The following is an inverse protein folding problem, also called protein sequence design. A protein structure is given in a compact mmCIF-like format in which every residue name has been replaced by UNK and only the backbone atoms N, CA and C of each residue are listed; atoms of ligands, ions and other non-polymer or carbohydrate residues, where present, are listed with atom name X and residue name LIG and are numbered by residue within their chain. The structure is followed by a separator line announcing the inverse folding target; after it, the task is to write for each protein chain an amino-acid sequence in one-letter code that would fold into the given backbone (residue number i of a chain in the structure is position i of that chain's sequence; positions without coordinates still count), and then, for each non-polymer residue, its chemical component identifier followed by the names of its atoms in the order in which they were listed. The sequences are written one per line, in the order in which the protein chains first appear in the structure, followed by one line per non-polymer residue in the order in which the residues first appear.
data_IF_147251039317
#
_entry.id   IF_147251039317
#
_cell.length_a   1.000
_cell.length_b   1.000
_cell.length_c   1.000
_cell.angle_alpha   90.00
_cell.angle_beta   90.00
_cell.angle_gamma   90.00
#
_symmetry.space_group_name_H-M   'P 1'
#
loop_
_entity.id
_entity.type
_entity.pdbx_description
1 polymer ?
#
# COMPACT_ATOMS: atom_id res chain seq x y z
N UNK A 1 2.73 29.58 -7.49
CA UNK A 1 1.84 28.45 -6.74
C UNK A 1 1.24 27.93 -8.15
N UNK A 2 1.37 27.51 -9.25
CA UNK A 2 0.66 26.87 -10.10
C UNK A 2 0.88 25.43 -10.40
N UNK A 3 2.42 24.61 -9.83
CA UNK A 3 3.29 24.02 -9.98
C UNK A 3 2.88 22.96 -8.97
N UNK A 4 2.47 23.24 -8.11
CA UNK A 4 2.11 22.39 -7.06
C UNK A 4 0.51 21.50 -7.17
N UNK A 5 -0.20 22.12 -7.93
CA UNK A 5 -1.53 22.17 -7.73
C UNK A 5 -1.47 20.93 -9.32
N UNK A 6 -0.53 21.05 -10.27
CA UNK A 6 -0.59 20.03 -11.58
C UNK A 6 0.29 18.57 -10.84
N UNK A 7 0.97 18.70 -9.99
CA UNK A 7 1.68 17.41 -9.68
C UNK A 7 -0.13 16.79 -8.90
N UNK A 8 -0.52 17.44 -8.00
CA UNK A 8 -2.27 16.63 -7.25
C UNK A 8 -2.92 16.33 -8.58
N UNK A 9 -2.79 17.34 -9.74
CA UNK A 9 -3.89 16.55 -10.74
C UNK A 9 -3.38 15.08 -11.06
N UNK A 10 -1.68 15.28 -11.33
CA UNK A 10 -0.64 13.83 -11.59
C UNK A 10 -0.59 12.74 -11.37
N UNK A 11 -1.18 12.80 -9.44
CA UNK A 11 -1.19 12.12 -8.88
C UNK A 11 -2.64 11.23 -8.96
N UNK A 12 -3.72 11.89 -9.22
CA UNK A 12 -5.48 11.63 -9.55
C UNK A 12 -5.12 11.15 -10.85
N UNK A 13 -4.26 11.35 -11.82
CA UNK A 13 -4.11 10.76 -13.51
C UNK A 13 -3.50 9.42 -13.62
N UNK A 14 -2.25 9.35 -12.75
CA UNK A 14 -1.33 8.11 -12.90
C UNK A 14 -2.12 7.07 -12.56
N UNK A 15 -2.93 6.79 -11.37
CA UNK A 15 -3.74 5.91 -11.41
C UNK A 15 -4.56 5.50 -12.59
N UNK A 16 -4.27 6.01 -13.93
CA UNK A 16 -4.90 5.28 -15.13
C UNK A 16 -3.69 4.14 -15.97
N UNK A 17 -2.58 3.95 -15.68
CA UNK A 17 -1.79 3.16 -16.10
C UNK A 17 -0.44 2.38 -15.62
N UNK A 18 -0.58 2.53 -14.14
CA UNK A 18 -0.26 1.17 -13.53
C UNK A 18 -0.56 1.24 -12.51
N UNK A 19 -1.36 1.60 -12.15
CA UNK A 19 -2.69 1.08 -10.56
C UNK A 19 -3.49 0.97 -11.32
N UNK A 20 -4.27 0.40 -12.27
CA UNK A 20 -5.40 -0.51 -12.94
C UNK A 20 -5.29 -1.91 -12.15
N UNK A 21 -4.40 -2.83 -11.52
CA UNK A 21 -4.00 -3.76 -11.07
C UNK A 21 -4.17 -4.04 -9.47
N UNK A 22 -3.98 -3.31 -8.65
CA UNK A 22 -3.49 -3.05 -7.31
C UNK A 22 -4.76 -2.67 -6.99
N UNK A 23 -5.58 -1.38 -6.83
CA UNK A 23 -6.71 -0.93 -6.60
C UNK A 23 -7.61 -1.97 -6.85
N UNK A 24 -7.59 -2.85 -8.61
CA UNK A 24 -8.63 -3.24 -9.16
C UNK A 24 -8.35 -4.88 -8.43
N UNK A 25 -7.48 -5.27 -7.48
CA UNK A 25 -7.01 -6.86 -6.71
C UNK A 25 -8.12 -6.49 -5.35
N UNK A 26 -7.97 -5.60 -4.71
CA UNK A 26 -7.98 -5.44 -3.44
C UNK A 26 -9.75 -4.88 -3.19
N UNK A 27 -10.41 -4.39 -4.16
CA UNK A 27 -11.63 -3.41 -4.38
C UNK A 27 -13.09 -4.71 -5.02
N UNK A 28 -11.80 -5.56 -6.11
CA UNK A 28 -12.69 -6.56 -6.84
C UNK A 28 -12.85 -7.94 -6.13
N UNK A 29 -12.22 -8.50 -5.23
CA UNK A 29 -12.79 -9.29 -4.15
C UNK A 29 -13.99 -9.30 -4.06
N UNK A 30 -15.50 -9.51 -4.39
CA UNK A 30 -16.60 -9.49 -4.72
C UNK A 30 -16.93 -9.58 -6.47
N UNK A 31 -16.16 -9.26 -6.95
CA UNK A 31 -16.92 -9.70 -8.21
C UNK A 31 -16.39 -11.16 -8.95
N UNK A 32 -17.11 -11.64 -9.41
CA UNK A 32 -16.16 -13.00 -10.42
C UNK A 32 -15.26 -12.82 -11.03
N UNK A 33 -14.57 -13.04 -11.02
CA UNK A 33 -13.56 -13.38 -11.97
C UNK A 33 -11.30 -13.43 -11.43
N UNK A 34 -11.18 -12.89 -10.54
CA UNK A 34 -9.97 -13.05 -10.02
C UNK A 34 -9.33 -14.33 -9.39
N UNK A 35 -8.56 -15.09 -10.00
CA UNK A 35 -8.05 -16.72 -9.46
C UNK A 35 -6.82 -16.52 -8.82
N UNK A 36 -6.05 -17.78 -8.59
CA UNK A 36 -4.82 -17.91 -7.86
C UNK A 36 -4.03 -18.01 -8.81
N UNK A 37 -4.33 -18.04 -10.03
CA UNK A 37 -3.32 -17.77 -10.94
C UNK A 37 -2.81 -16.41 -11.32
N UNK A 38 -4.08 -15.56 -11.07
CA UNK A 38 -4.11 -13.87 -11.49
C UNK A 38 -2.64 -13.44 -10.19
N UNK A 39 -3.04 -13.84 -9.05
CA UNK A 39 -2.02 -13.74 -7.99
C UNK A 39 -1.05 -14.15 -7.80
N UNK A 40 -0.45 -15.04 -8.92
CA UNK A 40 0.78 -15.96 -8.95
C UNK A 40 1.69 -15.02 -9.64
N UNK A 41 0.88 -14.41 -10.62
CA UNK A 41 1.44 -13.48 -11.97
C UNK A 41 1.79 -12.34 -11.61
N UNK A 42 0.84 -11.57 -10.60
CA UNK A 42 1.04 -10.64 -10.21
C UNK A 42 2.05 -10.55 -8.90
N UNK A 43 2.40 -11.07 -8.08
CA UNK A 43 3.42 -11.72 -7.56
C UNK A 43 5.00 -11.42 -8.40
N UNK A 44 4.93 -12.26 -9.94
CA UNK A 44 5.99 -12.17 -10.32
C UNK A 44 6.41 -11.05 -11.14
N UNK A 45 5.15 -10.61 -11.85
CA UNK A 45 5.58 -9.10 -12.57
C UNK A 45 5.68 -7.70 -11.90
N UNK A 46 5.69 -7.86 -10.28
CA UNK A 46 5.96 -6.63 -9.31
C UNK A 46 6.76 -7.00 -8.47
N UNK A 47 8.08 -7.13 -8.47
CA UNK A 47 9.34 -7.62 -7.35
C UNK A 47 8.91 -6.05 -6.45
N UNK A 48 9.27 -5.15 -6.95
CA UNK A 48 8.30 -4.09 -6.00
C UNK A 48 7.54 -4.11 -4.96
N UNK A 49 6.20 -4.45 -5.56
CA UNK A 49 5.17 -5.11 -4.68
C UNK A 49 5.04 -5.92 -3.58
N UNK A 50 6.06 -6.89 -4.07
CA UNK A 50 6.87 -8.21 -3.05
C UNK A 50 7.92 -7.10 -2.16
N UNK A 51 8.28 -6.53 -2.01
CA UNK A 51 9.14 -5.45 -1.22
C UNK A 51 8.26 -5.02 -0.33
N UNK A 52 7.08 -4.31 -0.98
CA UNK A 52 5.88 -4.11 -0.16
C UNK A 52 5.19 -4.75 0.92
N UNK A 53 5.50 -5.88 0.73
CA UNK A 53 4.26 -6.84 1.02
C UNK A 53 5.42 -7.68 2.42
N UNK A 54 6.97 -7.85 2.14
CA UNK A 54 7.97 -7.62 2.96
C UNK A 54 7.63 -6.98 3.98
N UNK A 55 7.78 -5.46 3.64
CA UNK A 55 7.57 -4.94 4.72
C UNK A 55 6.67 -4.62 5.65
N UNK A 56 5.32 -4.77 4.93
CA UNK A 56 4.46 -4.92 6.04
C UNK A 56 4.27 -6.81 6.96
N UNK A 57 4.42 -7.97 6.84
CA UNK A 57 4.88 -8.91 7.10
C UNK A 57 6.07 -8.80 8.05
N UNK A 58 6.94 -7.91 7.91
CA UNK A 58 7.70 -7.67 9.18
C UNK A 58 7.36 -6.89 10.00
N UNK A 59 6.83 -5.77 9.86
CA UNK A 59 6.28 -5.15 10.60
C UNK A 59 4.93 -5.30 11.65
N UNK A 60 3.91 -6.38 10.78
CA UNK A 60 3.01 -7.04 11.69
C UNK A 60 3.87 -8.32 12.57
N UNK A 61 4.83 -9.04 12.30
CA UNK A 61 5.58 -9.52 12.75
C UNK A 61 5.91 -8.84 14.19
N UNK A 62 6.32 -7.84 13.85
CA UNK A 62 7.08 -7.00 14.76
C UNK A 62 6.58 -6.49 16.07
N UNK A 63 5.60 -5.72 15.16
CA UNK A 63 5.12 -4.67 15.91
C UNK A 63 3.44 -5.42 16.88
N UNK A 64 2.89 -6.10 16.11
CA UNK A 64 1.64 -7.36 16.67
C UNK A 64 1.59 -8.59 17.01
N UNK A 65 3.21 -8.93 16.52
CA UNK A 65 3.19 -10.57 16.52
C UNK A 65 2.87 -11.52 15.79
N UNK A 66 1.99 -10.52 14.71
CA UNK A 66 1.07 -11.69 13.71
C UNK A 66 1.94 -12.33 12.98
N UNK A 67 1.59 -13.59 12.06
CA UNK A 67 1.94 -14.27 10.88
C UNK A 67 1.74 -13.70 9.76
N UNK A 68 1.44 -13.37 8.86
CA UNK A 68 0.74 -13.08 8.11
C UNK A 68 1.27 -13.81 6.25
N UNK A 69 0.35 -14.38 5.70
CA UNK A 69 1.31 -14.84 4.24
C UNK A 69 1.28 -13.83 3.04
N UNK A 70 1.84 -13.31 2.00
CA UNK A 70 1.89 -12.64 1.28
C UNK A 70 0.72 -12.40 0.39
N UNK A 71 -0.03 -13.60 0.26
CA UNK A 71 -1.70 -13.47 -0.65
C UNK A 71 -2.73 -12.81 1.18
N UNK A 72 -2.37 -12.90 1.82
CA UNK A 72 -2.79 -12.60 3.07
C UNK A 72 -2.83 -11.09 2.67
N UNK A 73 -1.98 -10.89 2.89
CA UNK A 73 -1.80 -9.31 2.43
C UNK A 73 -1.65 -8.62 1.29
N UNK A 74 -1.65 -9.03 0.62
CA UNK A 74 -2.30 -8.21 -1.03
C UNK A 74 -3.65 -8.37 -0.73
N UNK A 75 -4.05 -9.04 -0.66
CA UNK A 75 -6.07 -9.49 -0.65
C UNK A 75 -6.30 -8.42 0.52
N UNK A 76 -6.44 -8.70 2.17
CA UNK A 76 -6.77 -8.87 3.31
C UNK A 76 -6.16 -7.17 4.27
N UNK A 77 -4.70 -6.71 4.06
CA UNK A 77 -4.33 -6.00 4.63
C UNK A 77 -4.22 -5.08 3.99
N UNK A 78 -5.20 -3.81 4.79
CA UNK A 78 -5.49 -2.41 3.93
C UNK A 78 -4.18 -1.42 3.84
N UNK A 79 -3.01 -1.95 4.70
CA UNK A 79 -1.90 -1.01 4.60
C UNK A 79 -1.23 -1.37 3.39
N UNK A 80 -1.66 -2.51 2.49
CA UNK A 80 -1.22 -2.64 1.32
C UNK A 80 -1.23 -1.85 0.15
N UNK A 81 -2.72 -1.87 -0.15
CA UNK A 81 -2.80 -0.21 -1.12
C UNK A 81 -2.41 0.66 -0.58
N UNK A 82 -2.54 1.19 0.30
CA UNK A 82 -1.52 2.62 0.80
C UNK A 82 -0.27 2.48 0.88
N UNK A 83 0.49 1.74 1.13
CA UNK A 83 1.57 1.52 1.03
C UNK A 83 2.48 1.29 -0.27
N UNK A 84 1.69 0.21 -1.42
CA UNK A 84 2.65 0.70 -2.43
C UNK A 84 1.88 1.37 -3.55
N UNK A 85 1.03 2.12 -3.37
CA UNK A 85 1.05 3.33 -3.96
C UNK A 85 1.85 4.51 -3.32
N UNK A 86 2.14 4.47 -2.41
CA UNK A 86 3.05 5.20 -1.74
C UNK A 86 4.70 5.38 -2.44
N UNK A 87 4.73 3.76 -2.22
CA UNK A 87 6.30 3.64 -2.73
C UNK A 87 6.62 3.86 -4.33
N UNK A 88 5.30 3.49 -5.48
CA UNK A 88 5.61 4.19 -6.29
C UNK A 88 5.85 5.78 -6.71
N UNK A 89 5.18 6.00 -5.56
CA UNK A 89 5.06 8.28 -5.54
C UNK A 89 6.15 8.58 -4.88
N UNK A 90 6.71 8.23 -3.96
CA UNK A 90 7.54 9.23 -2.69
C UNK A 90 9.10 8.57 -3.43
N UNK A 91 10.09 9.61 -2.57
CA UNK A 91 11.45 8.78 -2.44
C UNK A 91 11.84 7.41 -1.89
N UNK A 92 12.43 7.04 -1.81
CA UNK A 92 12.90 6.18 -0.90
C UNK A 92 13.04 6.54 0.80
N UNK A 93 13.90 7.47 0.98
CA UNK A 93 13.65 8.43 1.87
C UNK A 93 12.29 8.99 2.80
N UNK A 94 11.11 9.23 1.69
CA UNK A 94 9.83 9.45 2.29
C UNK A 94 9.21 8.59 2.44
N UNK A 95 9.37 7.04 1.85
CA UNK A 95 8.64 6.08 1.99
C UNK A 95 9.49 5.41 3.36
N UNK A 96 10.63 5.68 3.62
CA UNK A 96 11.52 5.10 5.03
C UNK A 96 10.41 5.77 6.02
N UNK A 97 10.22 7.35 6.05
CA UNK A 97 9.63 7.74 7.07
C UNK A 97 8.13 7.40 7.19
N UNK A 98 7.06 6.99 6.28
CA UNK A 98 6.16 6.42 5.95
C UNK A 98 5.77 5.38 7.04
N UNK A 99 7.18 4.04 6.41
CA UNK A 99 6.99 2.96 7.64
C UNK A 99 7.46 3.52 9.00
N UNK A 100 8.15 3.96 9.46
CA UNK A 100 8.16 4.88 10.57
C UNK A 100 6.34 5.02 11.42
N UNK A 101 5.91 5.41 10.17
CA UNK A 101 4.69 6.36 11.24
C UNK A 101 3.69 4.74 10.74
N UNK A 102 3.81 4.06 9.84
CA UNK A 102 2.79 2.67 9.99
C UNK A 102 3.00 2.08 11.63
N UNK A 103 4.69 2.19 11.62
CA UNK A 103 4.90 1.46 13.35
C UNK A 103 4.04 2.35 14.26
N UNK A 104 4.62 3.14 14.12
CA UNK A 104 4.21 4.05 15.46
C UNK A 104 2.73 4.51 15.43
N UNK A 105 1.76 4.61 14.40
CA UNK A 105 0.44 4.78 14.28
C UNK A 105 -0.10 3.19 14.30
N UNK A 106 0.41 2.10 14.99
CA UNK A 106 0.12 0.61 14.70
C UNK A 106 -1.46 0.21 15.60
N UNK A 107 -2.14 -0.24 15.07
CA UNK A 107 -3.76 -0.45 14.86
C UNK A 107 -3.91 -2.46 14.32
N UNK A 108 -3.04 -3.05 15.16
CA UNK A 108 -2.95 -4.75 14.98
C UNK A 108 -4.39 -5.20 14.84
N UNK A 109 -5.48 -4.53 15.45
CA UNK A 109 -7.12 -5.53 15.50
C UNK A 109 -7.91 -4.37 14.27
N UNK A 110 -7.47 -3.35 13.63
CA UNK A 110 -8.01 -2.57 12.15
C UNK A 110 -7.09 -2.07 11.85
N UNK A 111 -6.71 -2.98 10.10
CA UNK A 111 -6.03 -2.60 9.12
C UNK A 111 -6.25 -1.11 8.27
N UNK A 112 -7.42 -1.27 8.53
CA UNK A 112 -7.92 -0.11 7.65
C UNK A 112 -8.15 1.60 8.41
N UNK A 113 -8.42 1.53 9.64
CA UNK A 113 -7.93 2.65 10.91
C UNK A 113 -6.58 2.75 10.69
N UNK A 114 -5.90 1.54 10.88
CA UNK A 114 -4.32 2.03 10.76
C UNK A 114 -3.50 2.60 9.79
N UNK A 115 -4.35 2.30 8.66
CA UNK A 115 -4.10 2.57 6.99
C UNK A 115 -4.29 4.29 7.13
N UNK A 116 -5.55 4.56 7.52
CA UNK A 116 -6.18 6.19 7.34
C UNK A 116 -5.13 6.81 8.66
N UNK A 117 -4.93 6.51 10.20
CA UNK A 117 -3.87 7.20 10.76
C UNK A 117 -2.60 7.31 9.86
N UNK A 118 -1.91 6.32 9.25
CA UNK A 118 -0.92 6.70 8.69
C UNK A 118 -0.91 7.57 7.62
N UNK A 119 -2.22 7.12 6.58
CA UNK A 119 -2.20 8.32 5.24
C UNK A 119 -2.27 9.86 5.97
N UNK A 120 -3.67 10.22 6.75
CA UNK A 120 -3.40 11.24 7.63
C UNK A 120 -2.18 12.21 7.86
N UNK A 121 -1.27 11.14 8.37
CA UNK A 121 -0.22 12.04 8.88
C UNK A 121 0.58 11.74 8.03
N UNK A 122 1.32 11.34 7.08
CA UNK A 122 2.12 11.27 5.89
C UNK A 122 1.10 12.87 5.26
N UNK A 123 0.42 12.85 4.70
CA UNK A 123 -0.08 13.98 4.00
C UNK A 123 0.38 15.18 4.72
N UNK A 124 0.49 15.21 6.31
CA UNK A 124 1.15 16.66 6.85
C UNK A 124 2.66 16.62 6.72
N UNK A 125 3.36 15.55 6.18
CA UNK A 125 4.50 15.46 6.14
C UNK A 125 4.92 16.14 4.89
N UNK A 126 4.13 15.92 3.61
CA UNK A 126 4.04 15.94 2.49
C UNK A 126 4.02 17.58 2.37
N UNK A 127 2.86 18.00 2.78
CA UNK A 127 2.67 19.59 2.41
C UNK A 127 3.42 20.38 3.29
#
# INVERSE_FOLDING_TARGET
MKKTKLILLFILLCAGIGSATVEDYSQKQGTKGYTYKDLTAYKQSCPECMSVVSDIIQIRSRVCGQTMSPDDVIVTDALYGYLNSVKHIVSASVYSRVLRLVVAENDCGNSENWANKVQKKTELILN
#
